data_IF_363327881986
#
_entry.id   IF_363327881986
#
_cell.length_a   1.000
_cell.length_b   1.000
_cell.length_c   1.000
_cell.angle_alpha   90.00
_cell.angle_beta   90.00
_cell.angle_gamma   90.00
#
_symmetry.space_group_name_H-M   'P 1'
#
loop_
_entity.id
_entity.type
_entity.pdbx_description
1 polymer ?
#
# COMPACT_ATOMS: atom_id res chain seq x y z
N UNK A 1 11.05 -3.19 -9.58
CA UNK A 1 10.74 -3.45 -10.76
C UNK A 1 12.11 -3.62 -11.84
N UNK A 2 13.39 -2.81 -11.83
CA UNK A 2 14.23 -2.68 -12.82
C UNK A 2 15.36 -3.71 -12.02
N UNK A 3 14.96 -4.08 -10.99
CA UNK A 3 16.19 -4.60 -10.38
C UNK A 3 16.09 -6.75 -10.72
N UNK A 4 14.82 -6.45 -9.74
CA UNK A 4 14.51 -8.11 -9.82
C UNK A 4 14.11 -9.05 -11.06
N UNK A 5 12.66 -8.02 -11.55
CA UNK A 5 12.01 -8.09 -12.44
C UNK A 5 12.79 -8.87 -14.01
N UNK A 6 13.86 -8.01 -14.45
CA UNK A 6 14.84 -8.80 -15.38
C UNK A 6 15.30 -9.70 -15.40
N UNK A 7 16.02 -9.90 -13.98
CA UNK A 7 16.60 -11.15 -13.16
C UNK A 7 15.65 -12.06 -13.57
N UNK A 8 14.15 -12.33 -12.79
CA UNK A 8 13.33 -12.80 -12.92
C UNK A 8 13.07 -13.17 -14.54
N UNK A 9 12.58 -13.15 -15.46
CA UNK A 9 12.41 -12.79 -16.49
C UNK A 9 13.28 -13.70 -17.30
N UNK A 10 14.50 -13.54 -17.34
CA UNK A 10 16.07 -13.94 -17.79
C UNK A 10 15.75 -15.55 -17.12
N UNK A 11 16.11 -15.56 -15.72
CA UNK A 11 15.39 -17.30 -15.46
C UNK A 11 14.29 -18.05 -15.32
N UNK A 12 13.73 -17.66 -16.87
CA UNK A 12 12.32 -18.39 -17.30
C UNK A 12 10.92 -17.86 -16.24
N UNK A 13 10.67 -16.77 -15.37
CA UNK A 13 9.44 -16.32 -14.96
C UNK A 13 8.47 -16.16 -16.16
N UNK A 14 7.03 -16.72 -16.02
CA UNK A 14 6.50 -16.50 -16.78
C UNK A 14 5.81 -15.13 -16.23
N UNK A 15 5.40 -13.95 -16.53
CA UNK A 15 5.17 -12.65 -16.25
C UNK A 15 3.71 -12.56 -17.26
N UNK A 16 2.79 -12.74 -16.33
CA UNK A 16 1.41 -12.26 -17.22
C UNK A 16 0.42 -11.06 -16.32
N UNK A 17 0.82 -10.08 -17.78
CA UNK A 17 -0.09 -8.41 -17.19
C UNK A 17 -1.49 -8.37 -17.31
N UNK A 18 -2.05 -7.57 -16.62
CA UNK A 18 -3.29 -7.79 -17.26
C UNK A 18 -4.04 -8.87 -16.22
N UNK A 19 -3.35 -9.62 -15.71
CA UNK A 19 -4.56 -10.82 -15.32
C UNK A 19 -4.80 -10.49 -14.16
N UNK A 20 -6.05 -10.54 -13.81
CA UNK A 20 -6.24 -10.21 -12.46
C UNK A 20 -7.26 -11.82 -11.57
N UNK A 21 -6.65 -12.43 -10.76
CA UNK A 21 -6.60 -13.37 -10.21
C UNK A 21 -7.88 -13.15 -9.06
N UNK A 22 -9.17 -14.09 -9.48
CA UNK A 22 -10.17 -14.07 -8.74
C UNK A 22 -10.45 -15.06 -7.56
N UNK A 23 -9.52 -16.09 -7.77
CA UNK A 23 -10.11 -17.25 -7.16
C UNK A 23 -8.91 -18.04 -7.04
N UNK A 24 -8.18 -18.61 -6.08
CA UNK A 24 -7.33 -19.58 -5.41
C UNK A 24 -8.03 -20.77 -5.72
N UNK A 25 -8.00 -21.89 -6.11
CA UNK A 25 -8.26 -23.33 -6.65
C UNK A 25 -7.88 -24.43 -5.37
N UNK A 26 -8.88 -24.80 -4.51
CA UNK A 26 -8.10 -26.06 -3.99
C UNK A 26 -9.02 -27.14 -4.07
N UNK A 27 -8.36 -28.51 -3.81
CA UNK A 27 -8.68 -29.65 -3.78
C UNK A 27 -8.03 -30.73 -3.06
N UNK A 28 -9.28 -31.61 -2.06
CA UNK A 28 -8.38 -31.98 -1.04
C UNK A 28 -7.62 -31.79 -0.21
N UNK A 29 -8.08 -30.54 0.49
CA UNK A 29 -6.78 -29.45 1.40
C UNK A 29 -5.58 -28.70 0.68
N UNK A 30 -5.52 -29.29 -0.35
CA UNK A 30 -4.70 -28.45 -0.87
C UNK A 30 -4.77 -27.65 -2.35
N UNK A 31 -3.86 -26.17 -2.13
CA UNK A 31 -3.98 -25.26 -3.68
C UNK A 31 -3.63 -26.41 -4.38
N UNK A 32 -4.43 -26.06 -5.65
CA UNK A 32 -4.25 -26.64 -6.67
C UNK A 32 -3.77 -26.13 -8.46
N UNK A 33 -4.20 -24.65 -8.09
CA UNK A 33 -3.70 -23.38 -8.66
C UNK A 33 -4.50 -21.95 -8.43
N UNK A 34 -4.72 -21.54 -9.53
CA UNK A 34 -5.52 -20.00 -9.17
C UNK A 34 -6.38 -19.62 -10.62
N UNK A 35 -7.50 -19.11 -10.67
CA UNK A 35 -8.41 -18.79 -11.35
C UNK A 35 -7.77 -17.08 -11.53
N UNK A 36 -8.05 -16.81 -12.99
CA UNK A 36 -7.70 -15.20 -13.11
C UNK A 36 -8.41 -14.70 -14.50
N UNK A 37 -8.95 -13.69 -14.50
CA UNK A 37 -9.40 -12.61 -15.64
C UNK A 37 -8.11 -12.01 -16.03
N UNK A 38 -8.34 -12.04 -17.79
CA UNK A 38 -7.29 -11.28 -18.96
C UNK A 38 -8.43 -10.06 -18.79
N UNK A 39 -8.01 -8.91 -18.29
CA UNK A 39 -8.76 -7.20 -18.44
C UNK A 39 -8.62 -6.86 -19.45
N UNK A 40 -8.35 -7.25 -20.61
CA UNK A 40 -8.50 -6.75 -21.84
C UNK A 40 -9.74 -7.81 -22.71
N UNK A 41 -9.61 -8.87 -22.12
CA UNK A 41 -10.68 -9.56 -22.96
C UNK A 41 -11.24 -10.40 -22.31
N UNK A 42 -11.88 -9.59 -20.99
CA UNK A 42 -12.73 -10.38 -20.28
C UNK A 42 -12.66 -11.85 -20.00
N UNK A 43 -11.83 -12.73 -20.60
CA UNK A 43 -11.66 -14.49 -20.88
C UNK A 43 -11.04 -14.15 -19.13
N UNK A 44 -11.53 -15.80 -18.86
CA UNK A 44 -11.09 -16.35 -17.43
C UNK A 44 -10.02 -17.78 -17.80
N UNK A 45 -9.46 -17.95 -16.94
CA UNK A 45 -8.13 -18.42 -17.24
C UNK A 45 -7.46 -19.37 -16.27
N UNK A 46 -7.31 -20.70 -16.52
CA UNK A 46 -6.60 -21.15 -14.82
C UNK A 46 -5.39 -21.27 -15.18
N UNK A 47 -4.73 -21.45 -14.13
CA UNK A 47 -3.22 -22.17 -13.98
C UNK A 47 -3.55 -22.72 -12.89
N UNK A 48 -2.16 -24.20 -13.25
CA UNK A 48 -2.21 -24.81 -12.37
C UNK A 48 -0.60 -25.16 -11.67
N UNK A 49 -0.64 -25.35 -10.19
CA UNK A 49 0.72 -25.25 -9.50
C UNK A 49 0.50 -26.01 -8.31
N UNK A 50 1.77 -26.65 -8.36
CA UNK A 50 1.95 -27.51 -6.76
C UNK A 50 1.61 -26.51 -5.87
N UNK A 51 2.18 -25.13 -5.64
CA UNK A 51 2.62 -24.00 -4.40
C UNK A 51 1.77 -23.13 -5.24
N UNK A 52 1.32 -22.42 -4.27
CA UNK A 52 0.65 -21.02 -4.45
C UNK A 52 1.26 -19.81 -4.01
N UNK A 53 1.59 -18.93 -3.87
CA UNK A 53 2.16 -17.86 -2.87
C UNK A 53 0.99 -16.18 -3.24
N UNK A 54 0.93 -16.44 -2.47
CA UNK A 54 -0.50 -14.85 -1.99
C UNK A 54 0.29 -13.85 -1.93
N UNK A 55 0.72 -13.02 -2.49
CA UNK A 55 1.42 -12.03 -2.38
C UNK A 55 0.71 -10.51 -2.95
N UNK A 56 -0.69 -10.18 -2.09
CA UNK A 56 -1.54 -9.06 -2.42
C UNK A 56 -1.80 -8.03 -1.66
N UNK A 57 -1.43 -7.80 -1.05
CA UNK A 57 -0.59 -6.62 0.22
C UNK A 57 -2.22 -7.28 1.01
N UNK A 58 -1.96 -6.08 2.44
CA UNK A 58 -2.98 -6.42 3.31
C UNK A 58 -4.33 -6.15 3.46
N UNK A 59 -5.13 -5.83 2.34
CA UNK A 59 -6.39 -5.75 2.08
C UNK A 59 -6.30 -7.00 0.91
N UNK A 60 -5.54 -6.95 -0.53
CA UNK A 60 -6.16 -7.72 -1.02
C UNK A 60 -6.07 -9.48 -1.10
N UNK A 61 -5.13 -9.75 0.04
CA UNK A 61 -4.99 -11.28 -0.11
C UNK A 61 -6.32 -11.82 1.25
N UNK A 62 -6.40 -11.14 1.91
CA UNK A 62 -7.54 -11.72 2.93
C UNK A 62 -8.62 -11.06 1.84
N UNK A 63 -9.21 -10.26 1.06
CA UNK A 63 -10.02 -10.29 -0.20
C UNK A 63 -10.01 -11.68 -0.75
N UNK A 64 -8.88 -11.73 -1.73
CA UNK A 64 -8.50 -13.01 -2.37
C UNK A 64 -9.04 -14.79 -2.02
N UNK A 65 -8.45 -14.22 -0.61
CA UNK A 65 -8.84 -15.54 0.27
C UNK A 65 -10.42 -15.73 0.29
N UNK A 66 -11.25 -14.87 1.01
CA UNK A 66 -12.56 -14.78 0.98
C UNK A 66 -13.26 -14.63 -0.10
N UNK A 67 -13.20 -14.40 -1.21
CA UNK A 67 -13.39 -14.55 -2.53
C UNK A 67 -13.17 -16.19 -3.37
N UNK A 68 -12.42 -16.83 -2.24
CA UNK A 68 -12.17 -18.03 -2.81
C UNK A 68 -12.93 -19.17 -2.10
N UNK A 69 -14.09 -18.65 -1.71
CA UNK A 69 -15.47 -19.76 -1.26
C UNK A 69 -15.46 -20.76 -2.21
N UNK A 70 -15.33 -22.22 -1.82
CA UNK A 70 -15.42 -23.30 -2.39
C UNK A 70 -15.88 -24.69 -1.67
N UNK A 71 -15.74 -25.89 -2.68
CA UNK A 71 -16.71 -26.91 -1.65
C UNK A 71 -15.11 -26.87 -0.83
N UNK A 72 -15.46 -27.63 0.56
CA UNK A 72 -14.88 -27.71 1.39
C UNK A 72 -14.20 -26.40 2.76
N UNK A 73 -14.81 -25.31 1.75
CA UNK A 73 -14.46 -24.07 2.34
C UNK A 73 -15.35 -22.55 2.03
N UNK A 74 -16.58 -22.48 2.08
CA UNK A 74 -17.66 -21.88 2.31
C UNK A 74 -17.32 -20.53 3.06
N UNK A 75 -16.43 -20.43 3.98
CA UNK A 75 -16.62 -18.65 4.39
C UNK A 75 -14.87 -18.40 3.42
N UNK A 76 -14.48 -18.93 2.57
CA UNK A 76 -13.42 -18.79 1.90
C UNK A 76 -11.66 -19.69 2.34
N UNK A 77 -11.01 -19.74 1.55
CA UNK A 77 -9.98 -20.41 2.07
C UNK A 77 -8.65 -20.03 3.58
N UNK A 78 -8.84 -20.81 3.88
CA UNK A 78 -8.50 -20.41 5.32
C UNK A 78 -8.39 -20.09 6.26
N UNK A 79 -9.86 -19.64 6.09
CA UNK A 79 -10.93 -19.25 6.91
C UNK A 79 -11.95 -20.19 8.23
N UNK A 80 -11.22 -21.38 8.02
CA UNK A 80 -11.95 -22.17 9.14
C UNK A 80 -12.09 -21.55 10.69
N UNK A 81 -11.35 -20.50 10.96
CA UNK A 81 -11.97 -20.22 12.44
C UNK A 81 -12.47 -18.27 12.25
N UNK A 82 -12.55 -17.73 11.17
CA UNK A 82 -13.35 -16.47 11.05
C UNK A 82 -11.84 -15.74 11.36
N UNK A 83 -10.85 -15.18 11.44
CA UNK A 83 -9.61 -15.00 11.41
C UNK A 83 -9.29 -14.25 9.87
N UNK A 84 -9.59 -14.91 8.58
CA UNK A 84 -9.32 -13.99 7.69
C UNK A 84 -9.71 -12.67 7.48
N UNK A 85 -9.09 -11.69 7.30
CA UNK A 85 -9.34 -10.34 7.14
C UNK A 85 -9.50 -9.83 8.36
N UNK A 86 -9.95 -10.38 9.35
CA UNK A 86 -9.91 -9.70 10.59
C UNK A 86 -8.34 -8.84 11.64
N UNK A 87 -8.32 -7.97 12.24
CA UNK A 87 -7.34 -7.31 13.14
C UNK A 87 -6.67 -6.36 11.96
N UNK A 88 -7.45 -5.87 11.49
CA UNK A 88 -6.74 -4.81 10.30
C UNK A 88 -5.82 -3.59 11.06
N UNK A 89 -4.77 -3.67 10.63
CA UNK A 89 -3.98 -2.71 11.66
C UNK A 89 -3.29 -1.67 10.23
N UNK A 90 -3.12 -0.08 9.97
CA UNK A 90 -2.30 0.60 9.50
C UNK A 90 -1.89 1.27 10.24
N UNK A 91 -0.66 1.94 9.70
CA UNK A 91 0.27 3.27 10.46
C UNK A 91 -0.66 4.40 10.42
N UNK A 92 -1.67 4.98 11.38
CA UNK A 92 -1.78 6.23 11.65
C UNK A 92 -0.85 7.73 11.20
N UNK A 93 -0.99 8.08 10.57
CA UNK A 93 0.03 9.14 9.44
C UNK A 93 -1.04 10.25 9.94
N UNK A 94 0.28 11.63 10.23
CA UNK A 94 -0.27 12.53 10.30
C UNK A 94 1.31 13.54 9.71
N UNK A 95 1.17 14.65 8.71
CA UNK A 95 1.77 15.36 8.05
C UNK A 95 1.90 16.32 8.79
N UNK A 96 3.50 17.59 8.86
CA UNK A 96 3.58 18.79 9.42
C UNK A 96 4.35 19.60 8.51
N UNK A 97 3.92 20.23 7.36
CA UNK A 97 4.85 20.68 5.93
C UNK A 97 5.45 21.89 6.37
N UNK A 98 6.70 22.01 6.61
CA UNK A 98 7.69 23.35 6.36
C UNK A 98 8.06 24.10 5.70
N UNK A 99 8.04 25.31 5.72
CA UNK A 99 8.79 26.28 4.16
C UNK A 99 9.39 26.83 5.19
N UNK A 100 10.71 26.80 4.29
CA UNK A 100 11.81 27.74 4.55
C UNK A 100 12.09 28.69 3.56
N UNK A 101 12.98 30.07 4.19
CA UNK A 101 12.96 30.91 3.46
C UNK A 101 14.34 30.55 2.49
N UNK A 102 15.12 30.45 3.22
CA UNK A 102 16.44 29.39 2.62
C UNK A 102 15.98 28.25 1.38
N UNK A 103 16.78 27.86 0.45
CA UNK A 103 16.93 26.68 0.16
C UNK A 103 17.71 25.72 0.52
N UNK A 104 16.56 24.22 0.83
CA UNK A 104 17.44 23.32 1.38
C UNK A 104 18.27 22.40 0.63
N UNK A 105 17.70 22.61 -0.56
CA UNK A 105 18.26 21.74 -1.60
C UNK A 105 17.75 20.48 -1.90
N UNK A 106 16.90 19.90 -0.81
CA UNK A 106 16.61 18.55 0.05
C UNK A 106 16.51 17.31 -1.68
N UNK A 107 16.01 17.83 -2.97
CA UNK A 107 16.11 16.82 -4.28
C UNK A 107 17.52 16.63 -4.76
N UNK A 108 18.38 17.18 -3.88
CA UNK A 108 20.05 16.94 -4.78
C UNK A 108 20.73 15.50 -4.08
N UNK A 109 19.81 15.03 -3.35
CA UNK A 109 20.22 13.42 -2.74
C UNK A 109 19.09 12.92 -2.83
N UNK A 110 19.54 10.81 -2.63
CA UNK A 110 18.69 10.40 -2.31
C UNK A 110 17.12 10.70 -1.87
N UNK A 111 16.32 10.53 -2.34
CA UNK A 111 15.06 10.25 -1.75
C UNK A 111 14.48 9.38 -0.64
N UNK A 112 13.67 9.87 0.16
CA UNK A 112 13.99 11.01 1.13
C UNK A 112 15.41 10.76 2.11
N UNK A 113 16.08 11.87 2.13
CA UNK A 113 16.85 11.78 2.89
C UNK A 113 16.50 12.43 4.59
N UNK A 114 16.32 11.18 5.58
CA UNK A 114 16.04 10.99 6.59
C UNK A 114 16.47 11.07 7.61
N UNK A 115 16.10 12.25 8.47
CA UNK A 115 16.11 12.11 9.46
C UNK A 115 15.26 11.22 10.78
N UNK A 116 15.37 10.13 11.49
CA UNK A 116 14.55 9.37 12.16
C UNK A 116 14.99 9.58 13.49
N UNK A 117 13.28 9.37 13.89
CA UNK A 117 13.52 9.74 15.90
C UNK A 117 12.24 8.23 16.24
N UNK A 118 13.09 7.86 17.15
CA UNK A 118 12.00 6.21 17.71
C UNK A 118 11.96 6.85 19.06
N UNK A 119 11.99 8.15 19.46
CA UNK A 119 11.91 9.00 21.00
C UNK A 119 10.61 8.46 21.74
N UNK A 120 9.52 8.34 20.70
CA UNK A 120 8.18 8.44 21.54
C UNK A 120 8.19 6.44 20.95
N UNK A 121 8.36 5.85 20.71
CA UNK A 121 8.08 4.71 20.01
C UNK A 121 7.50 3.49 21.40
N UNK A 122 8.19 3.27 22.59
CA UNK A 122 7.89 2.83 23.24
C UNK A 122 6.53 3.32 24.27
N UNK A 123 5.87 2.19 24.23
CA UNK A 123 4.15 2.68 24.79
C UNK A 123 5.07 3.25 26.62
N UNK A 124 4.19 4.38 27.05
CA UNK A 124 4.40 5.29 27.95
C UNK A 124 2.65 5.49 28.53
N UNK A 125 2.70 4.98 29.40
CA UNK A 125 1.47 5.65 30.46
C UNK A 125 1.69 6.80 30.95
N UNK A 126 2.26 7.62 31.06
CA UNK A 126 2.33 9.14 31.22
C UNK A 126 1.86 9.94 30.06
N UNK A 127 2.05 9.33 29.32
CA UNK A 127 1.65 10.08 27.58
C UNK A 127 0.06 10.03 27.24
N UNK A 128 -0.62 9.14 28.16
CA UNK A 128 -1.96 9.38 28.01
C UNK A 128 -2.82 8.56 26.97
N UNK A 129 -1.95 7.69 26.08
CA UNK A 129 -2.78 7.33 24.84
C UNK A 129 -1.62 5.90 24.98
N UNK A 130 -2.34 4.67 24.44
CA UNK A 130 -1.64 3.59 24.42
C UNK A 130 -0.84 3.46 23.19
N UNK A 131 0.22 2.61 22.89
CA UNK A 131 1.33 2.69 21.65
C UNK A 131 1.95 3.55 21.63
N UNK A 132 2.81 3.55 20.54
CA UNK A 132 3.97 4.90 20.09
C UNK A 132 3.59 5.46 19.01
N UNK A 133 4.76 5.98 18.47
CA UNK A 133 5.09 6.90 17.48
C UNK A 133 6.30 6.82 16.70
N UNK A 134 6.72 6.99 15.89
CA UNK A 134 7.69 7.41 15.44
C UNK A 134 8.11 8.63 14.52
N UNK A 135 9.17 9.61 14.19
CA UNK A 135 8.98 10.79 13.09
C UNK A 135 9.93 10.72 12.45
N UNK A 136 9.36 11.09 11.05
CA UNK A 136 10.81 10.81 10.20
C UNK A 136 10.50 12.08 9.72
N UNK A 137 11.70 13.06 9.48
CA UNK A 137 11.82 14.14 8.40
C UNK A 137 12.25 13.87 7.26
N UNK A 138 11.83 14.67 6.04
CA UNK A 138 12.11 14.78 4.87
C UNK A 138 11.86 15.77 4.24
N UNK A 139 13.36 16.17 3.35
CA UNK A 139 13.42 17.63 2.68
C UNK A 139 13.07 17.27 1.85
N UNK A 140 12.60 16.36 0.88
CA UNK A 140 12.82 16.63 -0.72
C UNK A 140 10.92 16.43 -0.85
N UNK A 141 10.72 17.19 -1.84
CA UNK A 141 9.47 16.79 -2.79
C UNK A 141 9.99 17.17 -4.28
N UNK A 142 10.07 16.16 -5.22
CA UNK A 142 10.68 15.83 -5.92
C UNK A 142 9.87 17.43 -6.79
N UNK A 143 10.59 17.32 -8.44
CA UNK A 143 10.74 18.57 -9.18
C UNK A 143 8.49 18.35 -9.74
N UNK A 144 8.49 17.34 -9.74
CA UNK A 144 6.56 16.92 -10.43
C UNK A 144 5.66 17.37 -8.91
N UNK A 145 5.84 16.37 -7.90
CA UNK A 145 5.58 16.92 -6.73
C UNK A 145 4.87 17.90 -5.97
N UNK A 146 6.29 19.23 -6.35
CA UNK A 146 6.66 20.19 -5.92
C UNK A 146 5.38 21.44 -7.07
N UNK A 147 5.96 20.84 -8.29
CA UNK A 147 4.60 21.50 -9.53
C UNK A 147 3.31 21.42 -9.11
N UNK A 148 3.29 20.15 -8.56
CA UNK A 148 1.73 19.63 -8.63
C UNK A 148 1.05 20.35 -7.07
N UNK A 149 1.81 20.43 -6.21
CA UNK A 149 1.69 20.85 -4.69
C UNK A 149 0.61 19.84 -3.89
N UNK A 150 0.75 18.15 -4.43
CA UNK A 150 0.26 17.40 -4.02
C UNK A 150 0.69 16.72 -3.03
N UNK A 151 1.29 16.90 -2.08
CA UNK A 151 1.77 16.30 -0.32
C UNK A 151 1.05 17.97 0.50
N UNK A 152 0.33 18.83 -0.01
CA UNK A 152 -0.01 19.73 1.16
C UNK A 152 -1.17 19.25 1.19
N UNK A 153 -2.45 19.36 -0.01
CA UNK A 153 -3.42 19.18 0.50
C UNK A 153 -3.70 20.75 -0.52
N UNK A 154 -3.31 21.95 -0.65
CA UNK A 154 -3.26 22.55 -1.63
C UNK A 154 -2.95 22.16 -2.57
N UNK A 155 -3.81 22.34 -4.16
CA UNK A 155 -4.02 22.44 -5.33
C UNK A 155 -2.83 23.41 -5.51
N UNK A 156 -1.51 23.47 -6.29
CA UNK A 156 -1.25 25.05 -7.11
C UNK A 156 -2.60 25.48 -7.90
N UNK A 157 -2.57 26.46 -8.10
CA UNK A 157 -3.56 27.29 -9.03
C UNK A 157 -3.64 27.09 -10.30
N UNK A 158 -4.75 26.86 -11.21
CA UNK A 158 -4.11 26.72 -12.79
C UNK A 158 -3.33 28.00 -13.05
N UNK A 159 -2.68 27.67 -14.64
CA UNK A 159 -2.42 28.90 -15.64
C UNK A 159 -0.92 29.14 -14.53
N UNK A 160 -1.17 30.72 -14.15
CA UNK A 160 0.59 31.05 -14.27
C UNK A 160 0.75 31.21 -12.50
N UNK A 161 -0.43 30.26 -11.47
CA UNK A 161 -0.06 30.24 -10.47
C UNK A 161 0.54 28.58 -9.94
N UNK A 162 0.42 27.93 -10.92
CA UNK A 162 1.40 26.57 -10.48
C UNK A 162 3.31 27.11 -10.90
N UNK A 163 3.33 27.85 -11.62
CA UNK A 163 4.59 28.07 -11.74
C UNK A 163 5.19 29.22 -10.88
N UNK A 164 4.41 29.99 -10.66
CA UNK A 164 4.91 31.06 -9.27
C UNK A 164 5.16 30.33 -8.27
N UNK A 165 3.83 29.48 -7.62
CA UNK A 165 4.27 28.10 -6.77
C UNK A 165 5.38 27.28 -6.98
N UNK A 166 5.73 26.79 -7.77
CA UNK A 166 7.08 26.18 -8.31
C UNK A 166 8.47 27.25 -7.60
N UNK A 167 8.38 28.59 -8.51
CA UNK A 167 9.49 29.30 -7.93
C UNK A 167 9.91 29.58 -6.47
N UNK A 168 8.81 29.79 -5.96
CA UNK A 168 8.09 30.06 -4.74
C UNK A 168 9.33 29.03 -3.53
N UNK A 169 8.73 27.59 -4.14
CA UNK A 169 8.64 27.11 -2.73
C UNK A 169 9.53 25.53 -3.21
N UNK A 170 9.98 25.36 -4.77
CA UNK A 170 10.93 24.65 -5.04
C UNK A 170 12.17 24.36 -3.98
N UNK A 171 12.20 23.27 -3.42
CA UNK A 171 13.91 23.15 -2.62
C UNK A 171 13.76 23.88 -1.35
N UNK A 172 12.50 24.10 -1.37
CA UNK A 172 12.65 24.99 0.59
C UNK A 172 11.69 24.58 1.36
N UNK A 173 11.10 22.84 1.18
CA UNK A 173 10.35 22.21 1.75
C UNK A 173 10.48 21.37 2.66
N UNK A 174 9.93 21.13 3.84
CA UNK A 174 10.26 19.88 4.79
C UNK A 174 9.18 19.20 5.36
N UNK A 175 9.23 18.28 5.75
CA UNK A 175 8.16 17.70 6.15
C UNK A 175 8.25 16.84 7.37
N UNK A 176 7.41 16.39 8.16
CA UNK A 176 7.54 15.66 9.47
C UNK A 176 6.82 14.80 9.14
N UNK A 177 6.86 13.62 8.77
CA UNK A 177 5.56 12.69 9.16
C UNK A 177 5.65 12.02 10.75
N UNK A 178 4.63 11.82 10.88
CA UNK A 178 4.34 11.35 12.04
C UNK A 178 3.54 9.82 12.08
N UNK A 179 4.05 9.19 12.36
CA UNK A 179 4.04 7.60 12.28
C UNK A 179 3.44 6.51 12.78
N UNK A 180 2.10 6.89 13.58
CA UNK A 180 1.70 6.16 15.02
C UNK A 180 1.14 4.83 14.65
N UNK A 181 0.87 3.49 15.41
CA UNK A 181 0.99 2.08 15.49
C UNK A 181 -0.68 2.29 15.89
N UNK A 182 -1.36 1.27 14.95
CA UNK A 182 -2.82 1.15 14.99
C UNK A 182 -2.78 -0.38 16.05
N UNK A 183 -3.71 -0.71 16.85
CA UNK A 183 -4.49 -1.44 17.58
C UNK A 183 -4.94 -3.13 16.70
N UNK A 184 -4.52 -4.29 16.88
CA UNK A 184 -5.24 -5.19 16.75
C UNK A 184 -6.30 -5.71 17.07
N UNK A 185 -7.48 -4.94 16.64
CA UNK A 185 -8.87 -4.62 17.05
C UNK A 185 -9.61 -5.26 16.30
N UNK A 186 -10.06 -6.89 16.32
CA UNK A 186 -10.87 -7.67 15.95
C UNK A 186 -12.04 -7.01 14.85
N UNK A 187 -12.65 -5.91 15.04
CA UNK A 187 -13.59 -5.36 14.26
C UNK A 187 -12.75 -4.53 13.05
N UNK A 188 -11.85 -4.00 13.29
CA UNK A 188 -10.90 -3.56 11.85
C UNK A 188 -11.13 -4.74 10.83
N UNK A 189 -11.66 -4.67 9.75
CA UNK A 189 -11.46 -5.65 9.18
C UNK A 189 -11.98 -5.95 7.46
N UNK A 190 -11.19 -6.54 7.13
CA UNK A 190 -11.42 -7.23 5.33
C UNK A 190 -12.90 -7.32 5.26
N UNK A 191 -13.72 -7.24 4.60
CA UNK A 191 -15.31 -8.14 4.33
C UNK A 191 -15.32 -8.02 3.12
N UNK A 192 -16.23 -8.69 2.60
CA UNK A 192 -16.80 -8.96 1.21
C UNK A 192 -17.78 -7.58 0.99
N UNK A 193 -18.23 -7.46 0.52
CA UNK A 193 -19.61 -6.29 0.50
C UNK A 193 -20.49 -7.52 -1.02
N UNK A 194 -21.47 -7.90 -0.64
CA UNK A 194 -22.63 -8.61 -0.97
C UNK A 194 -23.20 -8.03 -2.80
N UNK A 195 -23.07 -6.77 -2.49
CA UNK A 195 -23.99 -6.21 -3.59
C UNK A 195 -23.16 -5.42 -4.14
N UNK A 196 -22.18 -4.83 -3.90
CA UNK A 196 -20.92 -4.05 -4.92
C UNK A 196 -19.48 -4.73 -5.40
N UNK A 197 -19.75 -4.46 -6.66
CA UNK A 197 -18.43 -5.23 -7.49
C UNK A 197 -17.41 -4.12 -7.91
N UNK A 198 -16.66 -4.63 -7.81
CA UNK A 198 -15.18 -3.21 -8.51
C UNK A 198 -15.81 -3.89 -10.05
N UNK A 199 -15.00 -2.41 -10.63
CA UNK A 199 -14.99 -2.12 -12.20
C UNK A 199 -14.42 -3.08 -12.87
N UNK A 200 -14.15 -4.22 -12.76
CA UNK A 200 -12.74 -5.21 -13.55
C UNK A 200 -13.31 -6.52 -13.70
#
# INVERSE_FOLDING_TARGET
DVSYWPAALRNGVDLRVNARVEQINAKNGRATGATYIDRMTGQRHEVRAGIVVVAANSIGTPRLLLMSAQQGHPDGLANSNGLVGTHLMYHSRSFVDFWFDEPLEGFKGPEPAVLYSQEFYDSDPSRGFVNGFSLQVGTSLGAATSALGTNTGNLAPWGAGPRSFFNEHFGRHALIYVQGEDLPVRTNRVTLDPDVRDSS
#
